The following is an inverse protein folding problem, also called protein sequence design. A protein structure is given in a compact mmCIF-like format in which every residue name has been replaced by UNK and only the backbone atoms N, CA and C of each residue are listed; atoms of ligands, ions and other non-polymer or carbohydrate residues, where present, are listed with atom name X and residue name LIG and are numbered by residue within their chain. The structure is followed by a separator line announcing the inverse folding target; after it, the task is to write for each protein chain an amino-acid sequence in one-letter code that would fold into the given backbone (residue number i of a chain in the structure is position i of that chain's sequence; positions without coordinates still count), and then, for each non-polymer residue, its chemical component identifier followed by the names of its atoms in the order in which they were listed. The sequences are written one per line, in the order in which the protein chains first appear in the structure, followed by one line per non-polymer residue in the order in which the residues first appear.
data_IF_702639134685
#
_entry.id   IF_702639134685
#
_cell.length_a   1.000
_cell.length_b   1.000
_cell.length_c   1.000
_cell.angle_alpha   90.00
_cell.angle_beta   90.00
_cell.angle_gamma   90.00
#
_symmetry.space_group_name_H-M   'P 1'
#
loop_
_entity.id
_entity.type
_entity.pdbx_description
1 polymer ?
#
# COMPACT_ATOMS: atom_id res chain seq x y z
N UNK A 1 -10.49 0.95 20.98
CA UNK A 1 -9.85 1.69 22.24
C UNK A 1 -10.32 3.07 22.59
N UNK A 2 -10.41 3.53 23.66
CA UNK A 2 -10.80 4.51 23.92
C UNK A 2 -9.74 6.15 22.69
N UNK A 3 -10.25 7.16 23.11
CA UNK A 3 -9.78 8.61 22.45
C UNK A 3 -8.38 8.69 22.60
N UNK A 4 -8.32 8.59 24.09
CA UNK A 4 -7.23 9.45 24.35
C UNK A 4 -5.94 8.10 24.43
N UNK A 5 -5.94 6.49 24.37
CA UNK A 5 -5.42 5.60 23.80
C UNK A 5 -5.26 5.89 22.46
N UNK A 6 -5.73 5.90 21.49
CA UNK A 6 -5.72 5.76 20.26
C UNK A 6 -5.12 7.09 19.66
N UNK A 7 -5.49 8.25 20.32
CA UNK A 7 -4.35 9.16 20.11
C UNK A 7 -2.96 9.01 20.44
N UNK A 8 -2.50 8.36 21.77
CA UNK A 8 -1.12 7.91 22.47
C UNK A 8 -0.84 7.17 20.89
N UNK A 9 -1.14 5.99 20.83
CA UNK A 9 -1.05 5.52 19.62
C UNK A 9 -0.80 5.66 18.27
N UNK A 10 -1.53 6.82 18.11
CA UNK A 10 -0.94 7.80 16.80
C UNK A 10 0.27 8.54 16.72
N UNK A 11 0.38 9.18 18.14
CA UNK A 11 1.82 9.97 18.20
C UNK A 11 2.91 8.63 17.92
N UNK A 12 2.74 8.00 18.85
CA UNK A 12 3.82 6.61 18.75
C UNK A 12 4.18 6.43 17.22
N UNK A 13 3.30 6.06 16.48
CA UNK A 13 3.16 5.70 15.16
C UNK A 13 3.89 6.84 13.98
N UNK A 14 3.07 7.92 14.72
CA UNK A 14 4.07 9.70 13.87
C UNK A 14 5.66 9.76 14.66
N UNK A 15 5.96 9.06 15.16
CA UNK A 15 7.42 8.99 16.01
C UNK A 15 8.17 8.61 15.00
N UNK A 16 7.69 7.13 14.94
CA UNK A 16 8.27 6.30 14.07
C UNK A 16 8.78 6.54 12.45
N UNK A 17 7.92 7.18 12.06
CA UNK A 17 7.76 7.88 10.33
C UNK A 17 8.70 8.75 10.80
N UNK A 18 8.75 9.71 11.55
CA UNK A 18 9.46 10.88 11.15
C UNK A 18 11.16 10.29 11.98
N UNK A 19 10.99 9.43 12.89
CA UNK A 19 12.64 9.04 13.03
C UNK A 19 13.18 7.77 12.13
N UNK A 20 12.66 7.78 11.51
CA UNK A 20 12.82 6.43 10.58
C UNK A 20 14.29 7.23 9.64
N UNK A 21 15.46 6.03 9.49
CA UNK A 21 16.64 6.55 9.74
C UNK A 21 17.60 6.80 7.91
N UNK A 22 18.15 7.39 7.34
CA UNK A 22 18.14 7.46 5.91
C UNK A 22 19.12 5.93 6.09
N UNK A 23 18.66 5.11 4.94
CA UNK A 23 19.73 4.41 4.18
C UNK A 23 19.20 2.71 5.48
N UNK A 24 17.92 3.25 6.17
CA UNK A 24 17.56 1.98 6.89
C UNK A 24 16.29 1.67 7.01
N UNK A 25 15.82 2.69 7.60
CA UNK A 25 13.97 3.17 7.64
C UNK A 25 13.56 4.16 6.42
N UNK A 26 14.43 4.96 5.82
CA UNK A 26 13.94 5.90 5.23
C UNK A 26 15.01 5.93 4.07
N UNK A 27 14.37 6.65 2.95
CA UNK A 27 15.17 6.22 1.22
C UNK A 27 14.64 7.15 0.43
N UNK A 28 15.78 7.54 -0.22
CA UNK A 28 15.37 8.68 -1.47
C UNK A 28 14.68 8.12 -2.83
N UNK A 29 16.03 7.02 -3.09
CA UNK A 29 16.29 6.10 -3.99
C UNK A 29 15.62 4.51 -4.23
N UNK A 30 15.14 4.41 -5.40
CA UNK A 30 14.90 4.64 -6.41
C UNK A 30 13.82 5.90 -6.82
N UNK A 31 12.84 5.80 -5.34
CA UNK A 31 12.30 6.94 -5.22
C UNK A 31 11.68 6.84 -3.76
N UNK A 32 11.16 7.90 -2.96
CA UNK A 32 11.26 8.07 -1.97
C UNK A 32 10.13 7.24 -1.20
N UNK A 33 10.94 6.33 -0.06
CA UNK A 33 9.81 4.90 0.99
C UNK A 33 10.68 5.35 2.38
N UNK A 34 9.57 4.99 3.03
CA UNK A 34 9.61 4.12 3.92
C UNK A 34 9.51 3.08 4.80
N UNK A 35 10.16 2.11 5.34
CA UNK A 35 9.66 1.37 6.54
C UNK A 35 10.01 1.25 7.71
N UNK A 36 9.03 0.93 8.23
CA UNK A 36 9.31 0.88 9.84
C UNK A 36 8.72 -0.85 10.28
N UNK A 37 9.55 -1.09 10.85
CA UNK A 37 9.19 -2.12 11.87
C UNK A 37 7.89 -2.00 13.16
N UNK A 38 7.96 -3.41 12.90
CA UNK A 38 6.56 -2.89 14.89
C UNK A 38 5.60 -1.47 14.65
N UNK A 39 5.60 -0.98 13.67
CA UNK A 39 4.66 -0.03 13.36
C UNK A 39 3.36 0.27 14.66
N UNK A 40 2.67 -0.58 14.41
CA UNK A 40 1.91 -0.46 15.48
C UNK A 40 1.86 -1.14 16.38
N UNK A 41 1.32 -0.54 17.75
CA UNK A 41 1.54 -1.19 19.19
C UNK A 41 1.11 -2.53 19.19
N UNK A 42 1.82 -3.65 19.79
CA UNK A 42 1.47 -5.16 19.50
C UNK A 42 -0.09 -5.41 19.61
N UNK A 43 -0.63 -5.22 20.99
CA UNK A 43 -1.82 -5.02 20.70
C UNK A 43 -2.92 -4.94 19.50
N UNK A 44 -2.68 -3.71 18.66
CA UNK A 44 -3.39 -3.41 17.39
C UNK A 44 -2.84 -4.30 16.87
N UNK A 45 -1.68 -4.64 16.69
CA UNK A 45 -0.98 -5.40 15.31
C UNK A 45 -1.32 -6.72 15.73
N UNK A 46 -2.06 -7.51 16.99
CA UNK A 46 -2.82 -8.49 17.24
C UNK A 46 -3.93 -8.87 16.68
N UNK A 47 -4.81 -7.53 16.98
CA UNK A 47 -6.34 -7.15 17.16
C UNK A 47 -6.41 -7.46 15.00
N UNK A 48 -5.75 -7.10 14.26
CA UNK A 48 -5.89 -6.80 12.86
C UNK A 48 -5.48 -8.06 12.39
N UNK A 49 -4.39 -8.95 12.86
CA UNK A 49 -4.45 -10.50 12.39
C UNK A 49 -5.76 -11.32 13.10
N UNK A 50 -5.95 -11.75 13.91
CA UNK A 50 -7.05 -12.18 14.85
C UNK A 50 -8.32 -11.57 14.30
N UNK A 51 -9.00 -10.90 13.57
CA UNK A 51 -10.07 -9.99 12.67
C UNK A 51 -9.91 -9.80 11.46
N UNK A 52 -8.77 -10.50 11.29
CA UNK A 52 -8.50 -10.71 9.53
C UNK A 52 -9.80 -11.35 8.97
N UNK A 53 -10.69 -11.25 8.09
CA UNK A 53 -11.96 -11.82 7.82
C UNK A 53 -11.13 -13.04 6.69
N UNK A 54 -11.85 -14.66 7.17
CA UNK A 54 -11.39 -15.08 6.10
C UNK A 54 -11.99 -15.44 4.51
N UNK A 55 -10.96 -16.02 3.56
CA UNK A 55 -11.64 -15.71 2.36
C UNK A 55 -13.35 -16.27 1.92
N UNK A 56 -13.58 -16.70 2.67
CA UNK A 56 -14.97 -17.75 2.61
C UNK A 56 -15.97 -16.27 3.01
N UNK A 57 -15.46 -14.96 3.71
CA UNK A 57 -16.36 -14.27 3.99
C UNK A 57 -17.05 -13.25 2.37
N UNK A 58 -17.83 -12.66 2.72
CA UNK A 58 -18.46 -11.59 1.54
C UNK A 58 -17.02 -10.41 2.13
N UNK A 59 -17.30 -9.80 0.86
CA UNK A 59 -16.77 -8.42 0.31
C UNK A 59 -15.45 -8.40 -0.01
N UNK A 60 -14.96 -9.76 -0.59
CA UNK A 60 -13.85 -9.85 -1.32
C UNK A 60 -13.96 -9.69 -2.82
N UNK A 61 -13.31 -9.60 -3.33
CA UNK A 61 -13.25 -9.63 -5.13
C UNK A 61 -11.72 -10.36 -5.27
N UNK A 62 -11.81 -10.80 -6.52
CA UNK A 62 -10.39 -11.83 -6.39
C UNK A 62 -10.15 -11.49 -8.25
N UNK A 63 -8.88 -11.09 -8.42
CA UNK A 63 -8.39 -11.13 -9.73
C UNK A 63 -7.86 -11.96 -9.86
N UNK A 64 -7.88 -12.74 -11.92
CA UNK A 64 -7.12 -13.62 -11.91
C UNK A 64 -6.73 -13.33 -13.32
N UNK A 65 -5.93 -12.82 -13.30
CA UNK A 65 -4.63 -12.70 -14.77
C UNK A 65 -3.75 -13.35 -14.21
N UNK A 66 -3.40 -14.06 -14.77
CA UNK A 66 -1.95 -14.96 -14.54
C UNK A 66 -0.70 -13.77 -14.74
N UNK A 67 -0.67 -13.48 -15.74
CA UNK A 67 0.20 -12.57 -15.80
C UNK A 67 0.44 -11.69 -15.46
N UNK A 68 -0.38 -10.71 -14.40
CA UNK A 68 -0.69 -9.31 -13.67
C UNK A 68 -0.74 -9.25 -12.50
N UNK A 69 -2.09 -9.94 -12.48
CA UNK A 69 -2.07 -10.27 -10.82
C UNK A 69 -3.29 -11.15 -10.44
N UNK A 70 -3.17 -12.33 -9.68
CA UNK A 70 -3.56 -12.98 -8.84
C UNK A 70 -3.47 -12.50 -7.39
N UNK A 71 -4.71 -12.35 -6.96
CA UNK A 71 -4.70 -11.60 -5.49
C UNK A 71 -6.43 -11.44 -4.74
N UNK A 72 -6.86 -11.31 -4.14
CA UNK A 72 -8.04 -10.78 -3.48
C UNK A 72 -7.72 -9.83 -2.63
N UNK A 73 -8.92 -8.80 -3.09
CA UNK A 73 -8.98 -7.53 -2.05
C UNK A 73 -10.00 -7.46 -1.84
N UNK A 74 -10.33 -6.14 -0.46
CA UNK A 74 -11.57 -6.49 0.04
C UNK A 74 -12.38 -5.38 -1.09
N UNK A 75 -14.16 -5.15 -1.39
CA UNK A 75 -14.63 -4.16 -1.33
C UNK A 75 -15.20 -3.15 -0.37
N UNK A 76 -14.12 -2.82 -0.03
CA UNK A 76 -14.71 -1.48 0.93
C UNK A 76 -15.08 -0.23 0.16
N UNK A 77 -16.10 -0.08 1.00
CA UNK A 77 -16.69 1.30 0.21
C UNK A 77 -16.90 2.72 1.42
N UNK A 78 -16.72 2.20 2.37
CA UNK A 78 -16.96 3.12 3.96
C UNK A 78 -16.11 2.28 4.91
N UNK A 79 -15.86 3.40 5.96
CA UNK A 79 -15.50 3.10 7.22
C UNK A 79 -16.01 2.06 7.88
N UNK A 80 -17.48 2.08 7.64
CA UNK A 80 -18.40 0.47 8.10
C UNK A 80 -18.21 -0.47 7.54
N UNK A 81 -17.39 -0.51 6.49
CA UNK A 81 -17.06 -1.99 5.72
C UNK A 81 -15.60 -2.59 6.26
N UNK A 82 -15.03 -1.62 7.16
CA UNK A 82 -13.99 -2.61 7.74
C UNK A 82 -14.43 -3.30 9.10
N UNK A 83 -13.53 -4.53 9.23
CA UNK A 83 -14.09 -5.57 10.60
C UNK A 83 -13.73 -4.85 11.46
N UNK A 84 -14.59 -4.91 12.94
CA UNK A 84 -14.40 -4.80 14.35
C UNK A 84 -12.66 -5.46 14.36
N UNK A 85 -11.73 -4.54 14.91
CA UNK A 85 -10.50 -4.88 15.35
C UNK A 85 -9.86 -4.54 14.53
N UNK A 86 -9.99 -3.89 13.12
CA UNK A 86 -9.04 -3.12 12.32
C UNK A 86 -9.42 -2.02 12.25
N UNK A 87 -10.60 -1.28 12.47
CA UNK A 87 -10.90 0.12 12.50
C UNK A 87 -10.06 0.75 13.22
N UNK A 88 -9.34 0.39 14.36
CA UNK A 88 -8.42 1.62 14.98
C UNK A 88 -6.82 1.58 14.53
N UNK A 89 -6.66 0.39 13.86
CA UNK A 89 -5.60 0.94 12.84
C UNK A 89 -5.87 1.52 11.57
N UNK A 90 -7.10 1.79 11.05
CA UNK A 90 -7.70 2.46 10.16
C UNK A 90 -7.55 3.84 10.31
N UNK A 91 -8.07 3.87 11.45
CA UNK A 91 -8.24 5.33 11.94
C UNK A 91 -6.91 6.10 11.79
N UNK A 92 -5.59 5.20 12.97
CA UNK A 92 -4.43 5.89 13.36
C UNK A 92 -3.73 5.92 12.02
N UNK A 93 -3.84 5.29 11.00
CA UNK A 93 -3.06 5.49 9.81
C UNK A 93 -3.63 6.91 8.90
N UNK A 94 -5.24 6.83 8.87
CA UNK A 94 -5.83 8.10 8.28
C UNK A 94 -5.93 9.06 9.30
N UNK A 95 -4.96 9.20 10.76
CA UNK A 95 -5.40 10.52 11.69
C UNK A 95 -4.02 11.41 10.93
N UNK A 96 -4.65 13.10 11.27
CA UNK A 96 -4.17 13.73 10.91
C UNK A 96 -2.70 13.93 11.46
N UNK A 97 -2.12 12.86 12.54
CA UNK A 97 -1.16 13.28 13.30
C UNK A 97 -0.16 12.32 12.12
N UNK A 98 -0.44 10.82 11.59
CA UNK A 98 0.48 9.59 10.83
C UNK A 98 0.18 10.69 9.48
N UNK A 99 -0.54 11.82 8.78
CA UNK A 99 -0.74 12.39 8.24
C UNK A 99 0.31 13.26 7.64
N UNK A 100 0.54 14.13 8.68
CA UNK A 100 1.33 15.13 8.91
C UNK A 100 2.97 14.37 8.81
N UNK A 101 3.21 13.46 9.77
CA UNK A 101 4.60 12.84 9.93
C UNK A 101 5.01 12.35 8.21
N UNK A 102 4.13 11.60 8.05
CA UNK A 102 4.15 10.37 6.38
C UNK A 102 4.52 11.85 5.70
N UNK A 103 3.60 13.27 5.38
CA UNK A 103 4.09 14.03 4.55
C UNK A 103 4.98 15.02 4.51
N UNK A 104 5.70 15.19 6.10
CA UNK A 104 6.66 16.07 6.49
C UNK A 104 8.14 14.50 6.15
N UNK A 105 8.33 13.44 6.58
CA UNK A 105 9.16 12.98 6.11
C UNK A 105 9.14 12.43 4.66
N UNK A 106 8.28 12.29 3.55
CA UNK A 106 8.50 11.80 2.56
C UNK A 106 8.89 13.48 1.62
N UNK A 107 7.77 14.40 2.07
CA UNK A 107 8.10 16.21 1.23
C UNK A 107 6.77 15.93 0.49
N UNK A 108 5.88 15.40 0.55
CA UNK A 108 4.57 15.64 0.26
C UNK A 108 3.87 16.15 1.75
N UNK A 109 2.98 17.61 1.18
CA UNK A 109 2.29 18.22 2.16
C UNK A 109 0.49 17.98 1.78
N UNK A 110 -0.18 18.00 2.62
CA UNK A 110 -1.65 18.33 2.46
C UNK A 110 -2.07 17.09 2.10
N UNK A 111 -1.78 15.87 2.72
CA UNK A 111 -2.42 14.54 2.53
C UNK A 111 -3.92 14.26 3.31
N UNK A 112 -4.48 13.72 2.24
CA UNK A 112 -6.13 13.61 2.37
C UNK A 112 -6.09 12.15 2.15
N UNK A 113 -6.58 11.39 3.77
CA UNK A 113 -6.75 9.50 3.17
C UNK A 113 -8.34 9.89 2.35
N UNK A 114 -7.84 8.57 1.53
CA UNK A 114 -9.85 8.24 0.84
C UNK A 114 -10.72 7.72 1.75
N UNK A 115 -11.62 7.98 1.48
CA UNK A 115 -12.77 7.57 2.76
C UNK A 115 -13.54 6.65 2.35
N UNK A 116 -13.38 6.43 0.76
CA UNK A 116 -14.07 5.87 -0.27
C UNK A 116 -12.75 4.47 -0.21
N UNK A 117 -12.05 4.15 0.28
CA UNK A 117 -11.63 3.17 0.08
C UNK A 117 -10.68 2.47 -1.31
N UNK A 118 -11.26 3.22 -2.19
CA UNK A 118 -10.83 2.49 -3.76
C UNK A 118 -9.76 2.08 -4.09
N UNK A 119 -10.16 0.79 -4.20
CA UNK A 119 -8.45 0.09 -4.42
C UNK A 119 -7.91 -0.24 -3.43
N UNK A 120 -8.06 -0.07 -1.85
CA UNK A 120 -7.48 0.12 -0.88
C UNK A 120 -8.30 -0.74 -0.32
N UNK A 121 -7.97 -1.42 1.46
CA UNK A 121 -8.06 -2.13 2.09
C UNK A 121 -7.10 -3.26 2.34
N UNK A 122 -8.19 -4.67 2.23
CA UNK A 122 -7.18 -5.67 3.09
C UNK A 122 -6.78 -6.62 1.56
N UNK A 123 -5.91 -6.81 1.40
CA UNK A 123 -5.22 -8.03 0.32
C UNK A 123 -4.80 -9.23 1.00
N UNK A 124 -4.93 -10.20 0.30
CA UNK A 124 -4.22 -11.70 0.17
C UNK A 124 -3.92 -12.33 -1.18
N UNK A 125 -2.30 -13.00 -0.79
CA UNK A 125 -2.09 -13.72 -2.17
C UNK A 125 -1.45 -14.98 -1.71
N UNK A 126 -2.18 -15.74 -1.99
CA UNK A 126 -2.59 -16.79 -2.19
C UNK A 126 -1.24 -17.85 -3.00
N UNK A 127 -0.23 -19.00 -2.45
CA UNK A 127 0.42 -19.98 -3.12
C UNK A 127 0.38 -20.13 -4.77
N UNK A 128 0.66 -19.61 -5.13
CA UNK A 128 1.16 -19.36 -6.65
C UNK A 128 0.20 -18.23 -7.36
N UNK A 129 0.16 -17.28 -6.38
CA UNK A 129 -0.33 -15.62 -6.87
C UNK A 129 0.63 -14.40 -6.98
N UNK A 130 0.18 -13.74 -7.46
CA UNK A 130 1.56 -12.52 -7.77
C UNK A 130 0.73 -11.08 -7.82
N UNK A 131 1.64 -10.07 -8.22
CA UNK A 131 1.48 -8.71 -8.67
C UNK A 131 2.04 -8.33 -9.38
N UNK A 132 2.33 -8.58 -10.87
CA UNK A 132 2.95 -7.42 -11.61
C UNK A 132 4.09 -6.14 -11.98
N UNK A 133 5.62 -6.03 -12.57
CA UNK A 133 5.81 -4.49 -11.86
C UNK A 133 4.92 -3.70 -12.49
N UNK A 134 4.22 -2.47 -11.86
CA UNK A 134 3.46 -1.44 -11.93
C UNK A 134 3.82 -0.01 -11.54
N UNK A 135 3.09 0.46 -12.22
CA UNK A 135 3.05 1.89 -11.43
C UNK A 135 1.47 2.10 -11.18
N UNK A 136 1.14 2.73 -10.02
CA UNK A 136 -0.38 3.20 -9.66
C UNK A 136 -1.41 4.09 -10.43
N UNK A 137 -2.89 3.94 -10.28
CA UNK A 137 -3.26 4.70 -11.08
C UNK A 137 -2.97 6.42 -10.33
N UNK A 138 -2.82 7.46 -10.88
CA UNK A 138 -2.77 8.70 -10.22
C UNK A 138 -3.98 9.84 -9.92
N UNK A 139 -5.11 9.22 -10.18
CA UNK A 139 -6.43 9.75 -9.96
C UNK A 139 -7.29 9.22 -9.28
N UNK A 140 -7.94 10.46 -8.18
CA UNK A 140 -9.43 9.55 -7.46
C UNK A 140 -10.48 10.24 -7.94
N UNK A 141 -11.63 9.45 -9.20
CA UNK A 141 -12.58 10.32 -9.39
C UNK A 141 -13.58 11.06 -8.75
N UNK A 142 -13.47 10.47 -7.57
CA UNK A 142 -14.79 10.91 -6.77
C UNK A 142 -14.23 12.22 -5.75
N UNK A 143 -13.06 12.65 -6.06
CA UNK A 143 -12.87 13.84 -5.02
C UNK A 143 -11.80 14.77 -6.55
N UNK A 144 -11.36 14.04 -7.36
CA UNK A 144 -10.41 14.90 -8.05
C UNK A 144 -9.26 14.93 -7.97
N UNK A 145 -8.80 14.31 -6.65
CA UNK A 145 -7.26 14.56 -5.85
C UNK A 145 -6.30 13.48 -6.51
N UNK A 146 -4.87 14.03 -7.01
CA UNK A 146 -3.67 12.97 -6.91
C UNK A 146 -3.51 12.28 -6.35
N UNK A 147 -3.04 10.93 -6.44
CA UNK A 147 -2.32 9.83 -5.58
C UNK A 147 -0.89 10.49 -5.35
N UNK A 148 -0.68 10.58 -4.07
CA UNK A 148 0.90 10.83 -3.86
C UNK A 148 1.09 10.00 -3.21
N UNK A 149 1.04 9.08 -2.39
CA UNK A 149 1.29 8.13 -1.17
C UNK A 149 0.28 7.02 -1.04
N UNK A 150 1.07 5.83 -0.75
CA UNK A 150 1.10 4.70 -0.32
C UNK A 150 1.24 3.99 0.70
N UNK A 151 0.49 3.82 1.98
CA UNK A 151 0.65 2.80 2.71
C UNK A 151 0.18 1.41 3.19
N UNK A 152 1.24 0.46 3.11
CA UNK A 152 0.99 -1.12 3.17
C UNK A 152 1.57 -1.91 4.40
N UNK A 153 0.38 -1.77 5.27
CA UNK A 153 0.80 -2.73 6.30
C UNK A 153 0.72 -4.50 6.13
N UNK A 154 1.68 -5.10 6.80
CA UNK A 154 2.15 -6.63 6.86
C UNK A 154 1.72 -7.31 7.63
N UNK A 155 0.81 -7.74 7.61
CA UNK A 155 -0.31 -8.93 8.96
C UNK A 155 0.41 -10.79 8.86
N UNK A 156 1.77 -10.84 8.08
CA UNK A 156 2.14 -12.53 8.69
C UNK A 156 3.01 -12.26 8.79
N UNK A 157 2.33 -13.08 9.90
CA UNK A 157 3.69 -14.13 11.17
C UNK A 157 4.31 -14.86 11.00
N UNK A 158 5.36 -15.36 11.18
CA UNK A 158 6.37 -15.81 10.45
C UNK A 158 6.37 -16.12 9.52
N UNK A 159 6.55 -15.18 8.59
CA UNK A 159 7.47 -15.45 7.50
C UNK A 159 8.81 -15.57 6.99
N UNK A 160 9.08 -16.24 6.12
CA UNK A 160 9.82 -16.51 6.02
C UNK A 160 11.18 -16.67 5.21
N UNK A 161 12.13 -16.57 4.58
CA UNK A 161 12.69 -16.40 3.68
C UNK A 161 12.75 -17.49 2.37
N UNK A 162 12.36 -17.36 1.23
CA UNK A 162 12.20 -18.34 0.12
C UNK A 162 10.85 -18.47 0.29
N UNK A 163 9.86 -18.13 1.13
CA UNK A 163 8.47 -18.21 0.44
C UNK A 163 8.10 -17.15 -0.92
N UNK A 164 8.51 -15.83 -0.34
CA UNK A 164 8.58 -14.90 -1.94
C UNK A 164 7.54 -14.08 -0.56
N UNK A 165 7.03 -13.31 -1.78
CA UNK A 165 6.01 -11.87 -1.58
C UNK A 165 6.51 -11.01 -1.12
N UNK A 166 8.04 -10.59 -1.24
CA UNK A 166 8.68 -9.33 -0.88
C UNK A 166 7.83 -8.20 -2.04
N UNK A 167 7.81 -6.96 -1.07
CA UNK A 167 7.42 -5.59 -2.27
C UNK A 167 8.85 -5.55 -2.59
N UNK A 168 8.60 -5.64 -3.82
CA UNK A 168 9.76 -5.09 -5.09
C UNK A 168 9.72 -3.82 -5.47
N UNK A 169 10.99 -2.83 -5.00
CA UNK A 169 11.05 -2.02 -5.51
C UNK A 169 12.05 -1.58 -6.98
N UNK A 170 11.40 -0.67 -8.12
CA UNK A 170 12.00 -1.05 -8.96
C UNK A 170 12.80 0.64 -9.24
N UNK A 171 13.95 0.40 -10.48
CA UNK A 171 14.18 1.51 -11.02
C UNK A 171 13.10 2.30 -11.58
N UNK A 172 13.45 3.27 -12.20
CA UNK A 172 12.86 4.04 -13.00
C UNK A 172 11.86 3.64 -14.35
N UNK A 173 12.62 2.50 -15.18
CA UNK A 173 12.15 1.87 -16.09
C UNK A 173 11.27 0.90 -15.68
N UNK A 174 11.27 0.12 -14.38
CA UNK A 174 10.40 -1.11 -13.82
C UNK A 174 11.22 -2.52 -14.24
N UNK A 175 12.20 -1.87 -14.93
CA UNK A 175 13.19 -3.49 -15.13
C UNK A 175 13.57 -4.54 -13.99
N UNK A 176 14.80 -3.37 -13.39
CA UNK A 176 15.75 -4.05 -12.43
C UNK A 176 14.84 -3.56 -10.90
N UNK A 177 14.70 -4.80 -10.13
CA UNK A 177 14.49 -4.61 -8.94
C UNK A 177 15.60 -4.10 -8.45
N UNK A 178 15.87 -3.15 -7.58
CA UNK A 178 16.44 -2.59 -6.70
C UNK A 178 16.69 -2.64 -5.34
N UNK A 179 15.45 -2.99 -4.89
CA UNK A 179 15.63 -3.38 -3.42
C UNK A 179 14.05 -4.16 -3.46
N UNK A 180 14.14 -5.04 -2.08
CA UNK A 180 13.11 -5.95 -1.61
C UNK A 180 12.79 -5.99 -0.45
N UNK A 181 11.27 -5.77 -0.06
CA UNK A 181 11.30 -5.46 1.38
C UNK A 181 10.40 -6.54 1.76
N UNK A 182 10.60 -7.25 2.51
CA UNK A 182 10.08 -8.48 3.20
C UNK A 182 9.16 -7.96 3.76
N UNK A 183 7.74 -8.90 3.90
CA UNK A 183 6.01 -8.36 4.18
C UNK A 183 6.06 -9.25 5.77
N UNK A 184 6.88 -8.66 6.77
CA UNK A 184 7.17 -9.25 8.12
C UNK A 184 5.78 -8.40 8.85
N UNK A 185 5.20 -9.18 9.49
CA UNK A 185 4.08 -9.01 10.50
C UNK A 185 4.62 -7.61 11.20
N UNK A 186 3.44 -6.74 11.26
CA UNK A 186 3.71 -5.48 11.61
C UNK A 186 4.49 -4.36 11.00
N UNK A 187 5.51 -4.91 10.01
CA UNK A 187 5.70 -3.83 9.12
C UNK A 187 5.04 -2.95 8.15
N UNK A 188 5.25 -1.87 8.29
CA UNK A 188 4.75 -0.40 7.24
C UNK A 188 5.70 -0.37 6.33
N UNK A 189 5.21 0.12 4.61
CA UNK A 189 5.98 0.57 4.36
C UNK A 189 4.71 2.32 3.79
N UNK A 190 5.63 2.70 3.44
CA UNK A 190 5.30 3.97 3.04
C UNK A 190 5.56 4.64 1.73
N UNK A 191 5.51 4.71 0.48
CA UNK A 191 6.09 5.56 -0.22
C UNK A 191 5.56 6.42 -1.26
N UNK A 192 6.34 7.39 -1.90
CA UNK A 192 5.61 8.16 -3.38
C UNK A 192 5.23 7.94 -4.18
N UNK A 193 3.83 7.87 -4.57
CA UNK A 193 3.23 7.02 -5.74
C UNK A 193 3.13 8.12 -6.88
N UNK A 194 3.83 7.99 -7.89
CA UNK A 194 4.07 8.68 -9.14
C UNK A 194 4.27 7.74 -10.25
N UNK A 195 4.69 8.37 -11.54
CA UNK A 195 4.75 7.96 -12.68
C UNK A 195 5.99 7.16 -13.15
N UNK A 196 6.97 6.50 -11.77
CA UNK A 196 8.35 6.09 -11.51
C UNK A 196 8.26 5.23 -10.57
N UNK A 197 7.23 5.09 -9.69
CA UNK A 197 7.40 4.27 -8.50
C UNK A 197 6.99 3.05 -8.73
N UNK A 198 8.18 2.20 -9.75
CA UNK A 198 7.77 1.54 -9.88
C UNK A 198 7.73 0.04 -9.08
N UNK A 199 6.72 -0.39 -8.48
CA UNK A 199 6.83 -2.13 -7.45
C UNK A 199 5.88 -3.10 -8.09
N UNK A 200 6.02 -4.35 -7.31
CA UNK A 200 5.47 -5.23 -7.36
C UNK A 200 6.09 -6.31 -7.14
N UNK A 201 5.35 -7.52 -6.83
CA UNK A 201 6.00 -9.05 -6.14
C UNK A 201 5.15 -9.75 -7.82
N UNK A 202 6.11 -9.81 -8.80
CA UNK A 202 6.06 -10.59 -10.13
C UNK A 202 6.20 -12.03 -10.12
N UNK A 203 7.34 -12.76 -9.23
CA UNK A 203 7.55 -13.96 -8.68
C UNK A 203 6.41 -14.34 -8.43
N UNK A 204 5.38 -15.52 -8.49
CA UNK A 204 4.49 -16.05 -7.89
C UNK A 204 4.74 -16.62 -6.98
N UNK A 205 4.37 -16.36 -5.29
CA UNK A 205 4.79 -16.72 -3.87
C UNK A 205 4.45 -18.20 -3.35
N UNK A 206 5.07 -18.85 -2.66
CA UNK A 206 5.65 -20.20 -1.92
C UNK A 206 5.06 -20.60 -0.54
N UNK A 207 4.12 -19.61 -0.06
CA UNK A 207 3.60 -19.97 1.17
C UNK A 207 3.00 -21.14 1.53
N UNK A 208 3.71 -21.89 2.71
CA UNK A 208 3.08 -23.06 2.83
C UNK A 208 1.80 -23.12 3.26
N UNK A 209 1.24 -23.93 2.70
CA UNK A 209 -0.99 -25.01 3.02
C UNK A 209 -0.86 -24.05 4.56
N UNK A 210 -2.12 -23.37 4.00
CA UNK A 210 -2.92 -23.16 5.33
C UNK A 210 -2.27 -21.91 5.79
N UNK A 211 -1.20 -21.07 5.56
CA UNK A 211 -0.37 -19.50 5.57
C UNK A 211 -1.07 -18.83 4.48
N UNK A 212 -1.10 -17.51 4.68
CA UNK A 212 -1.86 -16.51 3.36
C UNK A 212 -0.56 -15.30 3.19
N UNK A 213 -0.19 -14.44 2.43
CA UNK A 213 0.26 -13.26 2.78
C UNK A 213 -0.71 -12.30 2.69
N UNK A 214 -1.23 -11.31 4.03
CA UNK A 214 -1.81 -10.99 4.30
C UNK A 214 -1.07 -9.12 3.84
N UNK A 215 -1.99 -8.20 4.01
CA UNK A 215 -1.62 -6.58 4.11
C UNK A 215 -3.07 -5.71 4.29
N UNK A 216 -2.67 -4.76 4.76
CA UNK A 216 -3.84 -3.30 4.94
C UNK A 216 -3.18 -2.56 3.98
N UNK A 217 -4.07 -2.14 3.14
CA UNK A 217 -3.15 -1.13 2.10
C UNK A 217 -4.35 0.12 1.94
N UNK A 218 -3.44 1.35 2.23
CA UNK A 218 -4.51 2.59 1.95
C UNK A 218 -3.55 3.73 1.38
N UNK A 219 -4.53 4.77 0.31
CA UNK A 219 -3.91 5.84 -0.20
C UNK A 219 -4.43 7.09 0.29
N UNK A 220 -3.28 8.15 -0.06
CA UNK A 220 -3.41 9.51 0.37
C UNK A 220 -3.25 10.19 -1.18
N UNK A 221 -3.92 11.37 -0.71
CA UNK A 221 -3.86 12.20 -1.76
C UNK A 221 -3.90 13.63 -1.49
N UNK A 222 -3.47 14.33 -2.80
CA UNK A 222 -3.42 16.25 -2.53
C UNK A 222 -3.45 16.85 -3.89
N UNK A 223 -4.20 17.96 -3.55
CA UNK A 223 -4.83 18.67 -4.67
C UNK A 223 -3.45 19.48 -5.23
N UNK A 224 -2.08 19.30 -4.74
CA UNK A 224 -1.29 19.88 -5.60
C UNK A 224 -0.50 19.17 -6.58
N UNK A 225 -0.10 19.69 -7.60
CA UNK A 225 0.41 18.86 -8.95
C UNK A 225 1.76 18.24 -8.29
N UNK A 226 1.98 16.92 -8.71
CA UNK A 226 3.09 16.50 -8.46
C UNK A 226 3.91 17.08 -9.60
N UNK A 227 5.68 17.18 -8.60
CA UNK A 227 6.53 17.59 -9.57
C UNK A 227 6.72 16.66 -10.77
N UNK A 228 7.25 18.14 -11.70
CA UNK A 228 7.13 17.84 -13.56
C UNK A 228 8.01 16.34 -13.77
N UNK A 229 9.49 16.27 -12.64
CA UNK A 229 9.81 14.54 -12.78
C UNK A 229 9.58 13.80 -12.34
N UNK A 230 8.13 14.12 -11.70
CA UNK A 230 7.45 12.48 -11.83
C UNK A 230 6.29 12.05 -12.23
N UNK A 231 6.00 13.16 -12.96
CA UNK A 231 5.00 12.64 -14.09
C UNK A 231 5.58 12.52 -15.69
N UNK A 232 5.28 11.35 -16.38
CA UNK A 232 5.24 10.57 -17.54
C UNK A 232 3.71 10.90 -18.24
N UNK A 233 2.73 10.72 -17.22
CA UNK A 233 1.41 10.25 -17.62
C UNK A 233 0.45 11.63 -16.73
N UNK A 234 0.16 13.04 -17.46
CA UNK A 234 0.05 13.55 -16.60
C UNK A 234 -1.74 13.70 -16.45
N UNK A 235 -2.54 12.98 -17.56
CA UNK A 235 -3.90 12.69 -17.38
C UNK A 235 -4.34 11.42 -16.64
N UNK A 236 -5.39 11.40 -16.37
CA UNK A 236 -5.96 9.89 -15.32
C UNK A 236 -5.65 9.12 -15.91
N UNK A 237 -5.02 8.17 -14.85
CA UNK A 237 -4.50 6.29 -14.99
C UNK A 237 -4.99 5.69 -14.85
N UNK A 238 -5.52 4.57 -14.95
CA UNK A 238 -5.22 3.19 -13.84
C UNK A 238 -3.82 2.51 -14.02
N UNK A 239 -3.56 1.56 -12.95
CA UNK A 239 -2.31 1.10 -12.84
C UNK A 239 -2.03 0.51 -14.03
N UNK A 240 -0.68 1.45 -14.41
CA UNK A 240 0.10 0.96 -15.80
C UNK A 240 1.43 -0.24 -15.42
N UNK A 241 1.23 -1.29 -16.51
CA UNK A 241 1.85 -2.49 -15.93
C UNK A 241 3.23 -2.46 -17.24
N UNK A 242 4.59 -3.07 -16.50
CA UNK A 242 5.84 -3.29 -17.57
C UNK A 242 5.46 -4.27 -18.51
N UNK A 243 4.82 -5.44 -18.45
CA UNK A 243 4.61 -6.55 -18.94
C UNK A 243 3.28 -5.87 -20.17
N UNK A 244 2.73 -5.06 -20.39
CA UNK A 244 1.72 -4.19 -20.76
C UNK A 244 2.71 -3.26 -21.54
N UNK A 245 3.86 -2.79 -21.38
CA UNK A 245 4.79 -1.99 -21.85
C UNK A 245 4.65 -0.79 -21.71
N UNK A 246 4.23 -0.49 -20.47
CA UNK A 246 3.70 0.68 -19.56
C UNK A 246 1.98 0.72 -19.81
N UNK A 247 1.00 0.32 -20.11
CA UNK A 247 -0.18 0.32 -20.65
C UNK A 247 -1.26 -0.64 -19.22
N UNK A 248 -2.09 -0.03 -19.18
CA UNK A 248 -3.58 -0.75 -18.51
C UNK A 248 -3.91 -1.84 -19.05
N UNK A 249 -4.63 -2.57 -18.42
CA UNK A 249 -5.44 -4.18 -18.64
C UNK A 249 -6.09 -3.89 -19.89
N UNK A 250 -6.54 -2.32 -19.87
CA UNK A 250 -7.61 -2.52 -21.19
C UNK A 250 -6.31 -1.90 -22.43
N UNK A 251 -5.22 -1.66 -22.50
CA UNK A 251 -4.19 -1.96 -23.38
C UNK A 251 -4.07 0.18 -23.69
N UNK A 252 -4.52 0.56 -22.90
CA UNK A 252 -4.37 2.74 -22.65
C UNK A 252 -3.50 2.77 -21.85
N UNK A 253 -2.73 4.31 -22.52
CA UNK A 253 -1.98 4.93 -21.31
C UNK A 253 -2.91 6.03 -20.56
N UNK A 254 -3.81 6.45 -21.08
CA UNK A 254 -4.60 7.30 -19.98
C UNK A 254 -6.59 6.79 -20.04
N UNK A 255 -7.10 7.24 -19.14
CA UNK A 255 -8.65 6.58 -19.22
C UNK A 255 -9.31 8.54 -19.20
N UNK A 256 -10.31 8.58 -19.23
CA UNK A 256 -11.50 9.96 -18.85
C UNK A 256 -11.55 9.66 -17.28
N UNK A 257 -11.73 10.78 -16.46
CA UNK A 257 -12.23 10.89 -15.39
C UNK A 257 -13.32 10.57 -14.87
N UNK A 258 -13.78 9.71 -14.41
CA UNK A 258 -15.13 9.71 -13.82
C UNK A 258 -16.03 10.09 -12.67
#
# INVERSE_FOLDING_TARGET
MDQISLKAAAQRCAAKLLDAVEGQGYFDEPYRHIVVDDFFDLPIAKACLDHFPALSASGWEHANDADIEVKFRTTWKSEFDIPEGLVDAVRILNSSLVLDAMGRRIGVEKLVPDPYFTGGGLNVTLPGGLLDVHVDGNYHDATGLTRRLNAIVYLNPGWQPGWGGEFGIYDRTGQNCVKRVEPLFNRLVVFDSHDFSFHGLPEPITFPPGTERRSLILYYYTRAARPAADVAVGDPHSALWVKRGVLDKRGNKTRPAR
#
